data_IF_246923040130
#
_entry.id   IF_246923040130
#
_cell.length_a   1.000
_cell.length_b   1.000
_cell.length_c   1.000
_cell.angle_alpha   90.00
_cell.angle_beta   90.00
_cell.angle_gamma   90.00
#
_symmetry.space_group_name_H-M   'P 1'
#
loop_
_entity.id
_entity.type
_entity.pdbx_description
1 polymer ?
#
# COMPACT_ATOMS: atom_id res chain seq x y z
N UNK A 1 42.16 10.87 6.60
CA UNK A 1 42.22 9.33 5.78
C UNK A 1 42.01 8.52 6.26
N UNK A 2 42.98 7.69 6.97
CA UNK A 2 42.79 6.03 7.32
C UNK A 2 41.80 6.26 8.28
N UNK A 3 41.39 7.53 9.42
CA UNK A 3 40.48 6.94 10.29
C UNK A 3 39.18 6.93 9.72
N UNK A 4 38.58 8.13 8.79
CA UNK A 4 37.51 8.11 8.25
C UNK A 4 37.45 6.87 6.94
N UNK A 5 38.12 6.22 6.45
CA UNK A 5 38.29 5.18 6.16
C UNK A 5 37.20 4.37 7.25
N UNK A 6 37.52 4.09 8.34
CA UNK A 6 36.87 2.73 8.93
C UNK A 6 35.97 3.20 9.90
N UNK A 7 35.48 4.38 9.87
CA UNK A 7 34.12 5.26 10.27
C UNK A 7 33.24 4.59 9.11
N UNK A 8 33.64 5.02 8.10
CA UNK A 8 32.93 4.78 6.73
C UNK A 8 32.26 3.44 6.56
N UNK A 9 33.53 2.58 6.76
CA UNK A 9 33.24 0.81 6.77
C UNK A 9 32.32 0.25 8.15
N UNK A 10 32.51 1.17 9.07
CA UNK A 10 31.44 0.87 10.74
C UNK A 10 30.05 1.30 10.26
N UNK A 11 29.59 2.58 9.67
CA UNK A 11 28.93 3.17 8.93
C UNK A 11 27.39 2.06 8.45
N UNK A 12 28.55 1.48 6.55
CA UNK A 12 28.17 1.03 5.72
C UNK A 12 27.57 -0.85 6.12
N UNK A 13 28.26 -1.15 7.21
CA UNK A 13 27.71 -2.59 8.26
C UNK A 13 26.31 -1.89 8.93
N UNK A 14 26.18 -1.36 9.34
CA UNK A 14 25.32 -0.72 10.63
C UNK A 14 24.18 -0.84 9.33
N UNK A 15 24.37 0.14 8.30
CA UNK A 15 23.04 0.22 7.34
C UNK A 15 22.83 -1.49 6.66
N UNK A 16 23.67 -1.78 6.20
CA UNK A 16 23.60 -3.35 6.13
C UNK A 16 22.35 -3.76 6.59
N UNK A 17 22.88 -3.76 8.43
CA UNK A 17 22.11 -4.81 9.19
C UNK A 17 20.98 -4.24 9.26
N UNK A 18 20.53 -2.87 9.56
CA UNK A 18 19.50 -2.14 9.61
C UNK A 18 18.55 -2.70 8.40
N UNK A 19 18.87 -2.66 7.47
CA UNK A 19 18.07 -3.13 6.10
C UNK A 19 18.10 -4.73 6.18
N UNK A 20 18.77 -5.50 6.71
CA UNK A 20 18.52 -6.86 6.84
C UNK A 20 17.64 -7.05 8.06
N UNK A 21 17.08 -6.29 8.64
CA UNK A 21 16.42 -6.86 9.86
C UNK A 21 15.11 -6.08 9.67
N UNK A 22 14.81 -4.97 8.72
CA UNK A 22 13.74 -4.53 8.23
C UNK A 22 13.31 -5.37 7.04
N UNK A 23 14.23 -5.95 6.51
CA UNK A 23 13.78 -6.72 5.01
C UNK A 23 13.04 -7.66 5.81
N UNK A 24 13.85 -8.24 6.87
CA UNK A 24 13.13 -9.77 7.66
C UNK A 24 12.03 -9.30 8.14
N UNK A 25 11.97 -8.40 8.84
CA UNK A 25 10.62 -7.59 9.48
C UNK A 25 9.06 -7.49 8.30
N UNK A 26 9.65 -6.97 7.20
CA UNK A 26 8.92 -7.00 5.96
C UNK A 26 8.61 -8.58 6.05
N UNK A 27 9.34 -9.34 5.48
CA UNK A 27 9.36 -10.64 5.00
C UNK A 27 8.30 -11.42 6.04
N UNK A 28 8.57 -11.18 7.11
CA UNK A 28 7.37 -12.16 8.31
C UNK A 28 5.88 -11.18 8.24
N UNK A 29 6.48 -9.98 8.16
CA UNK A 29 4.70 -9.09 8.17
C UNK A 29 4.19 -9.53 6.94
N UNK A 30 4.72 -9.59 5.68
CA UNK A 30 4.03 -10.52 4.52
C UNK A 30 3.01 -11.81 4.93
N UNK A 31 4.38 -12.66 5.33
CA UNK A 31 3.61 -14.13 5.86
C UNK A 31 2.42 -14.17 6.42
N UNK A 32 2.57 -13.32 7.54
CA UNK A 32 1.00 -13.25 8.81
C UNK A 32 0.37 -12.63 8.20
N UNK A 33 0.51 -11.48 7.71
CA UNK A 33 -0.64 -10.54 7.48
C UNK A 33 -1.36 -9.86 6.20
N UNK A 34 -0.44 -10.96 5.14
CA UNK A 34 -0.94 -10.82 3.95
C UNK A 34 -2.38 -11.66 3.70
N UNK A 35 -2.85 -12.08 4.08
CA UNK A 35 -3.78 -12.52 3.68
C UNK A 35 -5.33 -12.12 4.80
N UNK A 36 -5.08 -11.64 6.16
CA UNK A 36 -5.63 -10.55 6.74
C UNK A 36 -5.74 -9.23 6.02
N UNK A 37 -4.83 -8.71 5.49
CA UNK A 37 -4.61 -7.45 4.50
C UNK A 37 -5.88 -7.76 3.25
N UNK A 38 -5.35 -8.79 2.41
CA UNK A 38 -6.56 -8.99 1.46
C UNK A 38 -8.03 -9.22 1.84
N UNK A 39 -8.10 -10.15 3.03
CA UNK A 39 -9.75 -9.99 3.47
C UNK A 39 -10.76 -9.13 4.25
N UNK A 40 -9.59 -7.67 4.43
CA UNK A 40 -9.96 -6.61 5.30
C UNK A 40 -10.15 -5.67 4.32
N UNK A 41 -9.01 -5.69 2.85
CA UNK A 41 -9.64 -4.97 1.95
C UNK A 41 -10.73 -5.40 0.56
N UNK A 42 -11.04 -6.67 0.74
CA UNK A 42 -12.17 -6.80 0.34
C UNK A 42 -13.79 -6.98 1.04
N UNK A 43 -13.17 -7.20 2.22
CA UNK A 43 -14.75 -6.93 3.27
C UNK A 43 -14.84 -5.05 3.06
N UNK A 44 -14.14 -4.35 2.77
CA UNK A 44 -13.66 -2.85 2.74
C UNK A 44 -14.36 -2.62 1.74
N UNK A 45 -14.35 -2.96 0.55
CA UNK A 45 -15.27 -2.83 -0.88
C UNK A 45 -16.68 -3.61 -0.60
N UNK A 46 -16.69 -4.39 -0.28
CA UNK A 46 -18.03 -5.39 0.09
C UNK A 46 -19.01 -4.71 0.98
N UNK A 47 -18.12 -4.05 2.09
CA UNK A 47 -19.51 -2.54 3.09
C UNK A 47 -19.22 -1.30 2.66
N UNK A 48 -18.13 -1.07 1.95
CA UNK A 48 -18.60 0.52 1.00
C UNK A 48 -19.68 0.09 -0.38
N UNK A 49 -19.80 -1.12 -0.66
CA UNK A 49 -20.77 -1.13 -1.74
C UNK A 49 -22.24 -1.56 -1.01
N UNK A 50 -21.88 -2.26 0.04
CA UNK A 50 -23.45 -2.22 0.51
C UNK A 50 -23.89 -0.94 1.17
N UNK A 51 -23.04 -0.49 1.97
CA UNK A 51 -23.55 1.17 2.40
C UNK A 51 -23.99 1.78 0.97
N UNK A 52 -23.64 2.17 0.03
CA UNK A 52 -24.30 2.73 -1.12
C UNK A 52 -25.31 2.95 -1.52
N UNK A 53 -25.79 1.48 -1.67
CA UNK A 53 -26.41 0.28 -1.81
C UNK A 53 -27.95 0.84 -0.81
N UNK A 54 -27.70 0.49 0.57
CA UNK A 54 -28.24 0.83 1.95
C UNK A 54 -28.92 2.36 1.44
N UNK A 55 -27.48 2.96 1.84
CA UNK A 55 -28.06 4.97 1.37
C UNK A 55 -29.42 4.94 0.39
N UNK A 56 -28.89 4.46 -0.74
CA UNK A 56 -29.85 4.81 -2.07
C UNK A 56 -31.38 4.48 -1.55
N UNK A 57 -31.70 2.73 -0.44
CA UNK A 57 -32.80 2.35 -0.55
C UNK A 57 -33.22 2.96 1.08
N UNK A 58 -32.63 3.26 1.40
CA UNK A 58 -33.57 4.22 2.72
C UNK A 58 -33.38 5.74 3.07
N UNK A 59 -34.62 5.80 3.21
CA UNK A 59 -34.48 7.63 3.66
C UNK A 59 -33.63 7.97 4.59
N UNK A 60 -32.48 8.74 4.52
CA UNK A 60 -31.46 9.14 4.70
C UNK A 60 -31.84 9.36 6.91
N UNK A 61 -32.18 8.35 7.71
CA UNK A 61 -32.28 8.91 8.99
C UNK A 61 -31.01 7.86 10.28
N UNK A 62 -30.10 6.88 9.40
CA UNK A 62 -29.22 6.54 10.64
C UNK A 62 -27.90 6.85 10.73
N UNK A 63 -27.55 7.86 11.15
CA UNK A 63 -25.89 8.62 11.75
C UNK A 63 -25.48 7.74 11.71
N UNK A 64 -26.10 6.46 12.89
CA UNK A 64 -25.12 5.74 13.07
C UNK A 64 -24.31 4.59 12.54
N UNK A 65 -24.87 4.34 11.65
CA UNK A 65 -24.32 3.50 10.67
C UNK A 65 -23.24 4.10 9.57
N UNK A 66 -23.22 5.09 9.61
CA UNK A 66 -22.41 6.26 8.89
C UNK A 66 -21.00 6.58 9.74
N UNK A 67 -20.94 6.36 10.96
CA UNK A 67 -19.80 6.57 11.89
C UNK A 67 -18.89 4.78 11.69
N UNK A 68 -19.83 3.77 11.62
CA UNK A 68 -19.26 2.87 11.60
C UNK A 68 -18.54 2.14 10.20
N UNK A 69 -19.55 3.44 9.46
CA UNK A 69 -18.48 2.30 7.96
C UNK A 69 -17.03 3.44 7.83
N UNK A 70 -17.30 4.68 8.54
CA UNK A 70 -16.30 5.59 8.33
C UNK A 70 -15.01 5.38 9.39
N UNK A 71 -15.23 4.50 10.50
CA UNK A 71 -13.92 3.86 11.13
C UNK A 71 -13.31 2.50 10.84
N UNK A 72 -14.18 1.85 10.20
CA UNK A 72 -13.90 0.26 9.21
C UNK A 72 -13.14 0.65 8.20
N UNK A 73 -13.73 1.78 7.24
CA UNK A 73 -12.80 2.46 5.88
C UNK A 73 -11.37 3.23 6.17
N UNK A 74 -11.36 3.36 7.77
CA UNK A 74 -9.99 4.07 8.27
C UNK A 74 -8.45 3.04 8.43
N UNK A 75 -9.26 2.34 8.74
CA UNK A 75 -7.98 1.08 8.87
C UNK A 75 -7.26 0.64 8.05
N UNK A 76 -7.99 0.46 6.73
CA UNK A 76 -6.87 -0.42 5.74
C UNK A 76 -6.51 1.55 4.95
N UNK A 77 -7.22 2.24 5.29
CA UNK A 77 -6.51 3.35 4.85
C UNK A 77 -5.31 3.67 5.52
N UNK A 78 -5.36 4.00 6.50
CA UNK A 78 -4.00 3.97 7.28
C UNK A 78 -2.88 3.12 6.88
N UNK A 79 -3.37 1.74 7.01
CA UNK A 79 -2.12 0.86 6.63
C UNK A 79 -1.66 1.04 5.47
N UNK A 80 -2.26 1.57 4.27
CA UNK A 80 -2.15 1.92 3.29
C UNK A 80 -0.90 2.34 2.78
N UNK A 81 -1.04 3.72 3.72
CA UNK A 81 -0.85 4.84 3.91
C UNK A 81 0.68 4.54 4.44
N UNK A 82 1.10 3.81 5.38
CA UNK A 82 2.29 3.43 6.43
C UNK A 82 2.93 2.23 5.09
N UNK A 83 2.49 1.66 4.54
CA UNK A 83 3.31 0.98 3.29
C UNK A 83 4.15 1.19 2.28
N UNK A 84 2.53 2.73 1.92
CA UNK A 84 3.80 3.30 1.09
C UNK A 84 4.68 4.64 1.74
N UNK A 85 4.33 4.47 2.99
CA UNK A 85 5.36 5.89 3.40
C UNK A 85 6.92 4.97 3.89
N UNK A 86 6.57 3.68 4.08
CA UNK A 86 7.70 3.16 4.43
C UNK A 86 8.69 2.33 2.66
N UNK A 87 7.57 2.00 2.15
CA UNK A 87 8.23 1.97 0.54
C UNK A 87 9.03 3.02 0.03
N UNK A 88 8.75 4.29 0.51
CA UNK A 88 9.23 5.52 -0.31
C UNK A 88 10.54 5.85 0.99
N UNK A 89 10.36 5.85 1.99
CA UNK A 89 11.56 6.12 3.00
C UNK A 89 12.68 4.69 2.62
N UNK A 90 12.38 3.79 2.59
CA UNK A 90 13.68 2.79 1.78
C UNK A 90 14.48 3.42 0.47
N UNK A 91 13.33 3.43 -0.37
CA UNK A 91 13.82 4.36 -1.53
C UNK A 91 14.46 5.78 -1.68
N UNK A 92 14.30 6.53 -0.29
CA UNK A 92 15.17 8.12 -0.07
C UNK A 92 16.34 7.23 0.13
N UNK A 93 16.40 6.26 0.84
CA UNK A 93 17.90 5.94 1.92
C UNK A 93 18.61 4.95 0.37
N UNK A 94 17.88 4.17 -0.46
CA UNK A 94 18.91 4.21 -1.40
C UNK A 94 19.43 5.09 -2.25
N UNK A 95 18.91 5.93 -2.24
CA UNK A 95 19.08 7.51 -3.41
C UNK A 95 20.20 8.37 -2.53
N UNK A 96 19.57 8.07 -1.40
CA UNK A 96 21.00 8.75 -0.46
C UNK A 96 22.24 7.85 -0.52
N UNK A 97 22.23 6.62 -0.23
CA UNK A 97 23.71 5.67 -0.49
C UNK A 97 24.30 6.21 -2.30
N UNK A 98 23.20 6.25 -2.69
CA UNK A 98 23.82 6.61 -4.05
C UNK A 98 24.97 7.93 -4.21
N UNK A 99 24.09 8.66 -3.74
CA UNK A 99 24.55 9.72 -3.70
C UNK A 99 26.04 10.30 -2.84
N UNK A 100 26.25 9.61 -1.42
CA UNK A 100 27.40 9.22 -0.84
C UNK A 100 28.68 8.54 -1.52
N UNK A 101 28.10 7.73 -2.15
CA UNK A 101 28.91 6.73 -3.18
C UNK A 101 29.69 7.79 -3.79
N UNK A 102 29.15 8.99 -4.55
CA UNK A 102 29.31 9.87 -5.65
C UNK A 102 30.51 10.49 -5.14
N UNK A 103 30.23 11.03 -3.86
CA UNK A 103 31.18 12.06 -2.90
C UNK A 103 32.85 10.89 -3.02
N UNK A 104 32.83 9.57 -2.67
CA UNK A 104 33.86 8.62 -3.08
C UNK A 104 34.10 8.12 -3.66
N UNK A 105 34.13 8.79 -4.91
CA UNK A 105 34.19 8.35 -6.04
C UNK A 105 35.73 8.43 -6.44
N UNK A 106 36.45 9.44 -5.75
CA UNK A 106 38.50 9.21 -5.37
C UNK A 106 38.80 7.92 -4.86
N UNK A 107 37.73 7.27 -3.65
CA UNK A 107 38.26 5.73 -3.01
C UNK A 107 37.54 4.85 -3.94
N UNK A 108 37.64 3.93 -4.53
CA UNK A 108 37.29 3.15 -5.45
C UNK A 108 37.01 1.91 -4.60
N UNK A 109 37.33 1.82 -3.69
CA UNK A 109 37.00 0.43 -2.45
C UNK A 109 35.76 0.63 -2.04
N UNK A 110 35.92 2.15 -1.03
CA UNK A 110 34.56 2.50 -0.54
C UNK A 110 33.31 2.76 -1.53
N UNK A 111 33.50 3.45 -2.65
CA UNK A 111 32.56 3.55 -4.01
C UNK A 111 31.86 2.34 -3.85
N UNK A 112 32.80 1.05 -4.52
CA UNK A 112 32.38 -0.17 -4.99
C UNK A 112 31.76 -1.06 -3.65
N UNK A 113 32.07 -0.66 -2.22
CA UNK A 113 30.84 -0.77 -1.15
C UNK A 113 29.91 -0.58 -1.20
N UNK A 114 29.19 1.09 -1.23
CA UNK A 114 28.55 1.72 -0.88
C UNK A 114 27.42 1.33 -2.57
N UNK A 115 28.08 0.81 -3.68
CA UNK A 115 27.45 0.73 -4.78
C UNK A 115 26.74 -0.36 -4.89
N UNK A 116 27.56 -1.56 -4.33
CA UNK A 116 27.17 -3.04 -3.95
C UNK A 116 25.79 -2.87 -2.89
N UNK A 117 26.39 -2.35 -2.12
CA UNK A 117 25.23 -2.08 -0.91
C UNK A 117 23.83 -1.05 -1.44
N UNK A 118 23.61 -0.27 -2.10
CA UNK A 118 22.75 0.30 -3.05
C UNK A 118 21.75 -0.42 -4.04
N UNK A 119 22.79 -1.47 -4.38
CA UNK A 119 22.23 -2.32 -5.42
C UNK A 119 21.64 -3.14 -4.49
N UNK A 120 22.38 -4.30 -4.12
CA UNK A 120 21.71 -4.88 -2.84
C UNK A 120 20.38 -4.78 -2.39
N UNK A 121 20.06 -3.46 -1.75
CA UNK A 121 19.01 -2.79 -1.49
C UNK A 121 17.95 -2.42 -2.16
N UNK A 122 18.42 -1.90 -3.51
CA UNK A 122 17.41 -1.92 -4.71
C UNK A 122 16.97 -3.36 -4.99
N UNK A 123 17.73 -4.50 -5.52
CA UNK A 123 16.95 -5.88 -5.71
C UNK A 123 16.15 -6.69 -4.74
N UNK A 124 16.26 -6.45 -3.43
CA UNK A 124 15.05 -6.52 -2.39
C UNK A 124 14.28 -5.58 -2.68
N UNK A 125 13.25 -6.24 -3.07
CA UNK A 125 11.94 -6.37 -3.40
C UNK A 125 10.70 -5.16 -2.05
N UNK A 126 11.59 -3.95 -2.00
CA UNK A 126 10.42 -3.37 -0.68
C UNK A 126 8.93 -2.94 -0.63
N UNK A 127 8.53 -3.78 -1.63
CA UNK A 127 6.88 -3.44 -1.70
C UNK A 127 6.31 -4.75 -0.76
N UNK A 128 4.99 -4.39 -0.10
CA UNK A 128 4.11 -4.83 0.56
C UNK A 128 3.54 -5.61 -0.29
N UNK A 129 2.77 -6.89 -0.37
CA UNK A 129 2.08 -7.04 -1.63
C UNK A 129 0.87 -7.99 -0.61
N UNK A 130 -0.05 -7.95 -1.44
CA UNK A 130 -1.19 -8.45 -0.11
C UNK A 130 -1.50 -10.27 -1.09
N UNK A 131 -0.46 -11.18 -0.18
CA UNK A 131 -0.44 -12.72 -0.52
C UNK A 131 -0.05 -12.90 -1.99
N UNK A 132 1.07 -12.16 -2.45
CA UNK A 132 1.64 -12.19 -3.99
C UNK A 132 0.03 -11.37 -5.21
N UNK A 133 -1.24 -10.97 -5.09
CA UNK A 133 -1.93 -10.88 -5.54
C UNK A 133 -1.63 -8.86 -6.32
N UNK A 134 -1.28 -8.39 -5.48
CA UNK A 134 -1.33 -6.87 -5.87
C UNK A 134 0.17 -5.93 -4.90
N UNK A 135 0.63 -5.15 -5.35
CA UNK A 135 1.20 -4.27 -4.49
C UNK A 135 0.51 -3.36 -3.80
N UNK A 136 0.62 -3.52 -2.42
CA UNK A 136 0.02 -1.76 -1.74
C UNK A 136 0.50 -0.84 -2.24
N UNK A 137 -0.36 0.06 -2.38
CA UNK A 137 -0.04 1.60 -3.02
C UNK A 137 -1.31 2.60 -2.82
N UNK A 138 -0.87 3.74 -2.80
CA UNK A 138 -1.87 4.46 -2.70
C UNK A 138 -2.92 4.66 -3.67
N UNK A 139 -2.03 3.98 -4.95
CA UNK A 139 -3.32 3.81 -6.23
C UNK A 139 -4.44 2.78 -5.86
N UNK A 140 -3.98 1.55 -5.01
CA UNK A 140 -4.86 0.65 -4.62
C UNK A 140 -6.20 1.43 -4.15
N UNK A 141 -6.05 2.14 -3.37
CA UNK A 141 -7.18 3.29 -2.72
C UNK A 141 -8.45 3.68 -3.89
N UNK A 142 -7.44 4.28 -5.00
CA UNK A 142 -8.41 5.46 -5.84
C UNK A 142 -8.80 3.71 -7.04
N UNK A 143 -8.73 3.00 -7.17
CA UNK A 143 -8.40 1.99 -7.78
C UNK A 143 -10.05 1.16 -6.95
N UNK A 144 -10.12 0.88 -5.71
CA UNK A 144 -11.32 0.32 -5.05
C UNK A 144 -12.23 1.13 -5.07
N UNK A 145 -11.94 2.93 -4.63
CA UNK A 145 -13.74 3.62 -4.35
C UNK A 145 -13.69 3.73 -6.32
N UNK A 146 -12.77 3.62 -7.50
CA UNK A 146 -13.71 3.48 -9.04
C UNK A 146 -14.22 2.38 -8.87
N UNK A 147 -13.92 1.15 -8.51
CA UNK A 147 -14.25 0.10 -8.21
C UNK A 147 -16.22 0.29 -7.78
N UNK A 148 -15.80 0.32 -6.88
CA UNK A 148 -17.02 0.92 -5.54
C UNK A 148 -18.09 1.56 -6.96
N UNK A 149 -17.95 2.89 -7.32
CA UNK A 149 -18.64 3.56 -7.94
C UNK A 149 -18.97 3.07 -9.70
N UNK A 150 -18.17 2.09 -9.89
CA UNK A 150 -18.72 1.50 -11.04
C UNK A 150 -19.69 0.56 -10.66
N UNK A 151 -19.57 -0.33 -10.15
CA UNK A 151 -20.42 -1.28 -9.34
C UNK A 151 -21.61 -0.65 -9.00
N UNK A 152 -21.81 0.45 -8.81
CA UNK A 152 -23.02 1.05 -7.72
C UNK A 152 -23.66 1.54 -8.90
N UNK A 153 -23.35 2.19 -9.91
CA UNK A 153 -23.66 3.24 -11.21
C UNK A 153 -24.03 1.88 -12.10
N UNK A 154 -23.43 0.57 -11.93
CA UNK A 154 -24.21 -0.52 -12.98
C UNK A 154 -25.61 -1.28 -12.19
N UNK A 155 -24.91 -1.22 -10.41
CA UNK A 155 -26.14 -1.71 -10.08
C UNK A 155 -27.38 -0.81 -10.37
N UNK A 156 -27.53 0.60 -10.28
CA UNK A 156 -28.73 1.43 -10.57
C UNK A 156 -29.29 1.54 -11.55
N UNK A 157 -28.40 0.94 -12.43
CA UNK A 157 -28.91 1.40 -14.08
C UNK A 157 -29.67 -0.29 -14.38
N UNK A 158 -29.27 -1.54 -13.82
CA UNK A 158 -29.78 -2.44 -14.19
C UNK A 158 -31.37 -2.33 -12.98
N UNK A 159 -31.35 -1.78 -11.48
CA UNK A 159 -32.83 -1.33 -11.15
C UNK A 159 -33.46 -0.62 -11.81
N UNK A 160 -33.15 0.60 -12.45
CA UNK A 160 -34.09 1.69 -12.74
C UNK A 160 -34.63 0.84 -14.51
N UNK A 161 -33.75 -0.40 -14.86
CA UNK A 161 -34.08 -1.09 -16.27
C UNK A 161 -35.32 -2.16 -15.82
N UNK A 162 -35.11 -2.51 -14.29
CA UNK A 162 -36.37 -3.46 -14.37
C UNK A 162 -37.43 -2.55 -13.80
N UNK A 163 -37.85 -1.72 -13.19
CA UNK A 163 -39.09 -1.04 -12.66
C UNK A 163 -39.70 -0.73 -14.09
N UNK A 164 -38.90 -0.01 -15.29
CA UNK A 164 -39.29 0.22 -16.89
C UNK A 164 -40.28 -0.83 -17.35
N UNK A 165 -40.01 -1.80 -16.64
CA UNK A 165 -40.32 -3.50 -17.30
C UNK A 165 -41.76 -3.41 -16.54
N UNK A 166 -42.01 -3.28 -15.29
CA UNK A 166 -42.73 -3.58 -14.79
C UNK A 166 -43.74 -2.84 -15.28
N UNK A 167 -43.36 -1.34 -14.84
CA UNK A 167 -44.95 -0.61 -15.80
C UNK A 167 -45.20 -0.44 -17.21
N UNK A 168 -44.28 -1.41 -17.75
CA UNK A 168 -44.88 -1.84 -19.21
C UNK A 168 -45.99 -2.71 -19.40
N UNK A 169 -45.84 -4.02 -18.25
CA UNK A 169 -46.32 -4.80 -18.09
C UNK A 169 -48.02 -4.72 -17.68
N UNK A 170 -47.85 -3.51 -17.11
CA UNK A 170 -49.72 -3.02 -16.11
C UNK A 170 -50.58 -2.33 -16.99
N UNK A 171 -49.68 -1.84 -18.21
CA UNK A 171 -50.52 -1.02 -19.36
C UNK A 171 -50.85 -1.82 -20.33
#
# INVERSE_FOLDING_TARGET
MKSDVGLMRGLLRNVDRMFYDLYMVSKYFRSIFSLQMFLNLSATFCFGLGYCIYVYNSSLTEVIDMVFVVIYSAFPIIFIFGCDATRKETERVIATCRKIGEKFQDNPEIYREIQALACKMATLKHGFTASGFFPIRRSLLLSISGAIATYFLTFEQIWRKGEKKENSQTN
#
